data_IF_295047229900
#
_entry.id   IF_295047229900
#
_cell.length_a   1.000
_cell.length_b   1.000
_cell.length_c   1.000
_cell.angle_alpha   90.00
_cell.angle_beta   90.00
_cell.angle_gamma   90.00
#
_symmetry.space_group_name_H-M   'P 1'
#
loop_
_entity.id
_entity.type
_entity.pdbx_description
1 polymer ?
#
# COMPACT_ATOMS: atom_id res chain seq x y z
N UNK A 1 6.23 -82.55 43.06
CA UNK A 1 5.31 -82.77 41.95
C UNK A 1 4.76 -81.52 41.78
N UNK A 2 5.65 -80.64 40.72
CA UNK A 2 5.91 -79.25 39.90
C UNK A 2 5.42 -79.66 38.56
N UNK A 3 4.11 -79.27 38.38
CA UNK A 3 3.50 -79.22 36.63
C UNK A 3 4.14 -78.02 36.15
N UNK A 4 4.98 -77.95 35.14
CA UNK A 4 5.65 -77.04 33.91
C UNK A 4 4.54 -76.97 33.26
N UNK A 5 3.41 -75.92 32.67
CA UNK A 5 2.74 -75.70 31.72
C UNK A 5 2.96 -74.99 30.42
N UNK A 6 3.74 -75.59 29.31
CA UNK A 6 4.39 -75.50 28.72
C UNK A 6 3.28 -74.51 27.75
N UNK A 7 3.60 -73.39 26.98
CA UNK A 7 3.22 -72.42 26.11
C UNK A 7 4.08 -73.01 24.64
N UNK A 8 2.67 -73.59 24.00
CA UNK A 8 3.02 -73.54 22.34
C UNK A 8 3.73 -72.48 21.84
N UNK A 9 4.66 -72.74 21.01
CA UNK A 9 5.06 -71.68 20.08
C UNK A 9 4.01 -71.17 18.96
N UNK A 10 3.15 -71.67 18.99
CA UNK A 10 2.12 -71.26 17.83
C UNK A 10 0.80 -70.03 18.57
N UNK A 11 1.23 -69.54 19.76
CA UNK A 11 0.28 -68.80 20.52
C UNK A 11 0.96 -67.33 20.87
N UNK A 12 2.06 -67.16 20.09
CA UNK A 12 3.08 -66.04 20.16
C UNK A 12 3.42 -65.66 18.78
N UNK A 13 2.38 -66.13 17.76
CA UNK A 13 2.20 -65.38 16.78
C UNK A 13 0.99 -64.76 16.04
N UNK A 14 0.04 -64.71 16.82
CA UNK A 14 -0.73 -63.62 16.87
C UNK A 14 -1.46 -62.46 17.39
N UNK A 15 -0.39 -62.26 18.20
CA UNK A 15 -0.10 -60.83 18.66
C UNK A 15 0.11 -59.36 18.34
N UNK A 16 0.47 -59.43 16.95
CA UNK A 16 1.39 -58.86 16.20
C UNK A 16 1.26 -58.13 15.55
N UNK A 17 -0.12 -58.63 15.03
CA UNK A 17 -0.84 -57.93 13.73
C UNK A 17 -1.89 -56.77 14.32
N UNK A 18 -1.71 -56.20 15.27
CA UNK A 18 -2.94 -55.12 15.70
C UNK A 18 -2.11 -53.90 16.10
N UNK A 19 -1.22 -54.12 15.44
CA UNK A 19 -0.71 -52.19 15.72
C UNK A 19 0.28 -51.46 14.55
N UNK A 20 -0.55 -51.02 13.28
CA UNK A 20 0.02 -50.35 12.32
C UNK A 20 -1.12 -49.97 11.56
N UNK A 21 -2.45 -49.31 12.03
CA UNK A 21 -2.86 -48.23 11.37
C UNK A 21 -3.41 -47.14 12.16
N UNK A 22 -1.90 -46.42 11.93
CA UNK A 22 -2.28 -45.25 12.41
C UNK A 22 -2.87 -44.30 11.04
N UNK A 23 -4.00 -44.33 10.71
CA UNK A 23 -4.96 -43.69 9.94
C UNK A 23 -4.49 -42.01 9.34
N UNK A 24 -3.20 -41.88 8.85
CA UNK A 24 -3.03 -40.76 7.92
C UNK A 24 -4.45 -39.67 7.72
N UNK A 25 -4.86 -39.36 8.21
CA UNK A 25 -5.95 -38.61 7.89
C UNK A 25 -5.15 -37.75 6.84
N UNK A 26 -5.68 -37.45 5.90
CA UNK A 26 -5.54 -36.80 4.91
C UNK A 26 -5.44 -35.42 4.96
N UNK A 27 -4.57 -34.87 5.47
CA UNK A 27 -4.40 -33.44 5.73
C UNK A 27 -5.19 -32.60 4.56
N UNK A 28 -6.34 -32.11 4.58
CA UNK A 28 -7.41 -31.57 3.60
C UNK A 28 -6.43 -30.11 3.36
N UNK A 29 -5.70 -30.14 2.32
CA UNK A 29 -4.37 -28.98 2.02
C UNK A 29 -6.48 -27.74 2.16
N UNK A 30 -5.96 -27.08 2.95
CA UNK A 30 -7.42 -26.23 2.64
C UNK A 30 -7.09 -24.77 1.29
N UNK A 31 -7.76 -24.51 0.55
CA UNK A 31 -8.04 -24.07 -0.50
C UNK A 31 -7.58 -22.63 -0.02
N UNK A 32 -6.30 -22.33 -0.67
CA UNK A 32 -5.46 -20.80 -0.47
C UNK A 32 -6.95 -19.66 -0.47
N UNK A 33 -7.54 -18.48 0.14
CA UNK A 33 -7.77 -17.83 0.62
C UNK A 33 -7.68 -16.51 -0.77
N UNK A 34 -8.70 -16.15 -1.77
CA UNK A 34 -8.27 -15.51 -2.63
C UNK A 34 -8.29 -14.37 -2.40
N UNK A 35 -7.38 -13.14 -2.65
CA UNK A 35 -7.19 -12.00 -2.48
C UNK A 35 -6.64 -11.17 -3.48
N UNK A 36 -7.74 -10.17 -4.18
CA UNK A 36 -7.15 -9.75 -5.38
C UNK A 36 -7.03 -8.01 -4.42
N UNK A 37 -6.22 -7.57 -4.75
CA UNK A 37 -5.28 -6.81 -3.93
C UNK A 37 -5.29 -5.34 -4.86
N UNK A 38 -5.65 -3.99 -4.72
CA UNK A 38 -5.40 -2.94 -5.51
C UNK A 38 -4.05 -1.87 -5.38
N UNK A 39 -3.66 -1.51 -6.23
CA UNK A 39 -2.43 -0.62 -5.72
C UNK A 39 -2.37 0.07 -6.92
N UNK A 40 -1.61 1.12 -6.76
CA UNK A 40 -1.25 1.92 -7.70
C UNK A 40 -0.23 2.04 -7.74
N UNK A 41 1.20 2.60 -9.12
CA UNK A 41 1.87 2.09 -9.17
C UNK A 41 3.29 2.90 -8.55
N UNK A 42 3.96 2.69 -7.22
CA UNK A 42 4.20 3.63 -5.96
C UNK A 42 5.02 2.67 -5.52
N UNK A 43 6.28 2.90 -4.56
CA UNK A 43 6.95 1.85 -3.51
C UNK A 43 6.21 1.42 -2.50
N UNK A 44 4.97 2.72 -2.50
CA UNK A 44 4.50 2.40 -1.21
C UNK A 44 4.12 1.26 -0.72
N UNK A 45 3.59 0.11 -1.62
CA UNK A 45 3.45 -1.04 -1.77
C UNK A 45 4.26 -1.84 -1.27
N UNK A 46 5.63 -1.80 -1.62
CA UNK A 46 6.73 -2.54 -1.51
C UNK A 46 6.35 -4.00 -0.72
N UNK A 47 5.93 -3.39 0.84
CA UNK A 47 5.42 -5.03 1.42
C UNK A 47 4.39 -6.01 0.76
N UNK A 48 3.58 -5.70 0.03
CA UNK A 48 2.65 -6.32 -0.55
C UNK A 48 3.45 -6.75 -1.51
N UNK A 49 4.19 -6.49 -2.41
CA UNK A 49 5.02 -6.94 -3.80
C UNK A 49 5.80 -7.98 -2.86
N UNK A 50 6.57 -7.94 -2.13
CA UNK A 50 7.78 -8.54 -0.96
C UNK A 50 7.03 -9.89 -0.67
N UNK A 51 5.97 -9.36 0.05
CA UNK A 51 5.12 -10.49 0.52
C UNK A 51 5.20 -11.32 -0.12
N UNK A 52 4.45 -10.84 -1.35
CA UNK A 52 4.34 -11.87 -2.61
C UNK A 52 4.94 -12.73 -3.04
N UNK A 53 6.72 -12.26 -3.77
CA UNK A 53 7.22 -12.66 -4.43
C UNK A 53 8.53 -13.63 -2.96
N UNK A 54 8.31 -13.28 -1.49
CA UNK A 54 9.23 -14.11 -0.75
C UNK A 54 8.28 -15.40 -0.56
N UNK A 55 6.68 -15.29 -0.85
CA UNK A 55 5.53 -16.38 -0.80
C UNK A 55 5.57 -16.32 0.92
N UNK A 56 5.49 -14.85 1.44
CA UNK A 56 5.22 -14.93 3.14
C UNK A 56 3.73 -15.07 2.80
N UNK A 57 2.76 -14.73 1.87
CA UNK A 57 1.18 -14.86 1.95
C UNK A 57 0.80 -16.51 1.69
N UNK A 58 1.46 -16.89 1.09
CA UNK A 58 1.13 -18.85 0.33
C UNK A 58 1.69 -19.37 1.86
N UNK A 59 2.90 -19.42 2.29
CA UNK A 59 2.99 -20.06 4.16
C UNK A 59 1.60 -20.01 4.50
N UNK A 60 0.89 -19.09 4.59
CA UNK A 60 -0.37 -18.43 5.12
C UNK A 60 -1.38 -19.27 4.83
N UNK A 61 -1.21 -19.98 4.05
CA UNK A 61 -2.45 -19.76 3.02
C UNK A 61 -3.41 -19.04 2.27
N UNK A 62 -3.11 -17.55 2.18
CA UNK A 62 -3.08 -16.58 1.42
C UNK A 62 -2.67 -16.91 -0.44
N UNK A 63 -3.60 -16.95 -1.50
CA UNK A 63 -3.56 -16.31 -2.72
C UNK A 63 -3.92 -15.17 -2.96
N UNK A 64 -3.14 -13.99 -3.00
CA UNK A 64 -2.54 -12.26 -2.98
C UNK A 64 -2.25 -12.44 -4.41
N UNK A 65 -3.50 -11.57 -4.72
CA UNK A 65 -2.77 -10.81 -6.18
C UNK A 65 -3.07 -9.53 -6.91
N UNK A 66 -2.12 -8.90 -6.76
CA UNK A 66 -1.67 -7.42 -6.64
C UNK A 66 -2.31 -6.98 -8.33
N UNK A 67 -3.12 -6.19 -8.39
CA UNK A 67 -4.04 -5.78 -9.72
C UNK A 67 -4.09 -4.03 -9.27
N UNK A 68 -3.28 -3.37 -10.66
CA UNK A 68 -2.93 -1.80 -11.01
C UNK A 68 -4.23 -1.48 -11.23
N UNK A 69 -4.37 -0.52 -10.34
CA UNK A 69 -5.29 0.81 -10.56
C UNK A 69 -5.09 1.79 -10.39
N UNK A 70 -5.19 2.67 -12.07
CA UNK A 70 -4.33 3.83 -12.88
C UNK A 70 -4.42 4.96 -11.49
N UNK A 71 -5.96 4.94 -10.89
CA UNK A 71 -6.33 6.21 -10.00
C UNK A 71 -6.27 5.79 -8.48
N UNK A 72 -5.68 6.78 -7.83
CA UNK A 72 -6.29 5.87 -5.92
C UNK A 72 -7.68 5.74 -5.50
N UNK A 73 -8.30 7.01 -6.18
CA UNK A 73 -9.59 7.23 -5.78
C UNK A 73 -10.50 6.40 -6.39
N UNK A 74 -10.25 5.46 -7.22
CA UNK A 74 -11.02 4.27 -7.38
C UNK A 74 -11.25 2.80 -7.03
N UNK A 75 -10.11 2.89 -5.46
CA UNK A 75 -9.94 1.74 -5.16
C UNK A 75 -11.04 1.18 -4.02
N UNK A 76 -11.22 2.47 -3.18
CA UNK A 76 -12.54 1.93 -2.71
C UNK A 76 -13.95 1.25 -3.03
N UNK A 77 -14.33 2.14 -4.48
CA UNK A 77 -15.88 1.60 -5.48
C UNK A 77 -14.84 0.38 -6.18
N UNK A 78 -14.19 -0.07 -6.14
CA UNK A 78 -13.12 -1.30 -6.80
C UNK A 78 -13.38 -2.48 -5.60
N UNK A 79 -13.30 -1.80 -4.37
CA UNK A 79 -13.72 -2.70 -2.93
C UNK A 79 -15.00 -2.87 -2.75
N UNK A 80 -15.59 -2.25 -2.90
CA UNK A 80 -17.31 -1.97 -2.67
C UNK A 80 -18.01 -3.01 -3.75
N UNK A 81 -17.73 -2.86 -5.12
CA UNK A 81 -17.94 -3.81 -6.07
C UNK A 81 -17.85 -5.45 -5.76
N UNK A 82 -16.71 -6.06 -4.87
CA UNK A 82 -16.13 -7.20 -4.75
C UNK A 82 -15.17 -7.05 -5.98
N UNK A 83 -14.91 -6.29 -6.72
CA UNK A 83 -13.45 -6.32 -7.82
C UNK A 83 -12.43 -6.60 -7.03
N UNK A 84 -12.42 -6.25 -6.07
CA UNK A 84 -11.54 -6.01 -5.42
C UNK A 84 -11.61 -6.86 -3.58
N UNK A 85 -11.00 -7.58 -3.08
CA UNK A 85 -11.73 -7.84 -1.67
C UNK A 85 -10.54 -7.11 -0.69
N UNK A 86 -9.28 -6.57 -1.29
CA UNK A 86 -8.65 -5.64 -0.60
C UNK A 86 -7.75 -4.46 -1.09
N UNK A 87 -7.08 -3.16 -0.65
CA UNK A 87 -6.66 -2.46 -1.89
C UNK A 87 -6.06 -1.33 -0.42
N UNK A 88 -5.27 -0.80 -1.57
CA UNK A 88 -4.70 0.45 -0.93
C UNK A 88 -4.94 2.25 -1.09
N UNK A 89 -5.99 2.72 -0.88
CA UNK A 89 -6.16 3.98 -0.58
C UNK A 89 -5.23 4.85 0.15
N UNK A 90 -5.08 5.77 -0.48
CA UNK A 90 -4.30 6.70 0.80
C UNK A 90 -5.71 7.40 1.71
N UNK A 91 -4.85 7.56 3.09
CA UNK A 91 -6.14 8.07 3.98
C UNK A 91 -6.73 9.04 3.56
N UNK A 92 -6.44 10.00 3.00
CA UNK A 92 -7.31 10.82 2.43
C UNK A 92 -8.83 10.70 1.54
N UNK A 93 -8.48 9.53 0.61
CA UNK A 93 -9.30 8.81 0.04
C UNK A 93 -10.60 8.14 0.73
N UNK A 94 -9.79 6.86 1.48
CA UNK A 94 -10.18 6.48 2.53
C UNK A 94 -11.57 7.09 3.45
N UNK A 95 -10.80 7.89 4.04
CA UNK A 95 -11.89 9.36 4.98
C UNK A 95 -12.89 9.64 3.89
N UNK A 96 -12.50 10.09 2.53
CA UNK A 96 -13.59 10.61 1.73
C UNK A 96 -14.55 9.27 1.82
N UNK A 97 -14.39 7.97 0.95
CA UNK A 97 -15.24 6.73 1.12
C UNK A 97 -16.39 6.88 2.12
N UNK A 98 -15.31 6.94 3.20
CA UNK A 98 -16.37 6.43 4.56
C UNK A 98 -17.50 7.92 4.83
N UNK A 99 -16.51 8.83 4.46
CA UNK A 99 -17.54 10.38 4.25
C UNK A 99 -18.89 10.19 3.46
N UNK A 100 -18.51 9.56 2.73
CA UNK A 100 -19.28 8.59 1.53
C UNK A 100 -19.91 7.64 1.72
N UNK A 101 -20.13 6.93 2.84
CA UNK A 101 -21.45 6.30 3.35
C UNK A 101 -20.90 4.77 2.74
N UNK A 102 -19.46 4.56 2.41
CA UNK A 102 -19.05 3.34 2.11
C UNK A 102 -18.45 2.77 4.05
N UNK A 103 -18.58 1.58 3.81
CA UNK A 103 -18.37 0.78 5.46
C UNK A 103 -16.98 -0.01 5.21
N UNK A 104 -15.67 0.39 5.04
CA UNK A 104 -14.13 -0.19 5.02
C UNK A 104 -13.47 0.10 6.21
N UNK A 105 -13.24 -0.63 6.89
CA UNK A 105 -11.99 -1.00 7.44
C UNK A 105 -10.23 -0.67 7.24
N UNK A 106 -9.63 -0.42 8.45
CA UNK A 106 -8.06 -0.51 7.69
C UNK A 106 -7.05 -2.07 8.41
N UNK A 107 -6.85 -2.35 7.62
CA UNK A 107 -6.31 -4.20 7.75
C UNK A 107 -4.67 -3.69 8.29
N UNK A 108 -4.61 -2.69 7.78
CA UNK A 108 -2.64 -2.57 7.32
C UNK A 108 -2.20 -1.34 6.86
N UNK A 109 -1.06 -0.94 6.48
CA UNK A 109 -0.87 0.32 5.76
C UNK A 109 0.82 -0.10 4.87
N UNK A 110 1.12 0.54 4.53
CA UNK A 110 2.14 0.62 3.53
C UNK A 110 3.37 1.88 3.71
N UNK A 111 3.92 2.33 2.48
CA UNK A 111 4.28 3.72 2.91
C UNK A 111 3.80 4.61 4.32
N UNK A 112 4.90 5.55 4.65
CA UNK A 112 4.88 6.09 5.50
C UNK A 112 5.59 7.56 4.98
N UNK A 113 5.37 8.67 5.66
CA UNK A 113 6.10 9.97 5.75
C UNK A 113 7.21 10.10 6.45
N UNK A 114 8.15 10.69 5.61
CA UNK A 114 9.52 11.14 6.46
C UNK A 114 10.22 12.30 5.99
N UNK A 115 10.77 12.96 6.71
CA UNK A 115 11.62 14.66 6.35
C UNK A 115 12.47 14.33 5.61
N UNK A 116 13.12 12.99 5.95
CA UNK A 116 14.30 12.06 4.50
C UNK A 116 14.02 11.89 3.75
N UNK A 117 12.63 11.45 3.15
CA UNK A 117 12.64 11.18 1.88
C UNK A 117 12.22 12.23 1.05
N UNK A 118 13.23 12.14 0.21
CA UNK A 118 13.12 12.98 -1.72
C UNK A 118 13.30 12.14 -2.16
N UNK A 119 12.18 10.99 -2.36
CA UNK A 119 11.77 10.60 -3.36
C UNK A 119 10.11 11.34 -3.69
N UNK A 120 9.85 11.72 -3.30
CA UNK A 120 8.20 12.19 -3.31
C UNK A 120 8.63 13.90 -3.12
N UNK A 121 7.43 14.80 -4.46
CA UNK A 121 7.92 15.93 -4.38
C UNK A 121 7.04 16.60 -5.62
N UNK A 122 6.83 18.15 -5.33
CA UNK A 122 6.37 18.95 -6.59
C UNK A 122 7.67 19.09 -7.63
N UNK A 123 7.34 18.54 -8.96
CA UNK A 123 8.02 18.51 -10.57
C UNK A 123 7.98 19.44 -10.94
N UNK A 124 8.12 20.19 -11.03
CA UNK A 124 7.66 22.06 -12.45
C UNK A 124 8.47 21.03 -13.97
N UNK A 125 7.77 21.36 -15.01
CA UNK A 125 8.37 20.89 -16.65
C UNK A 125 9.26 22.16 -16.74
N UNK A 126 10.19 21.19 -17.07
CA UNK A 126 11.57 21.94 -17.49
C UNK A 126 11.54 23.45 -18.42
N UNK A 127 11.72 24.36 -18.07
CA UNK A 127 11.68 25.94 -18.85
C UNK A 127 10.47 26.22 -18.08
N UNK A 128 9.44 25.78 -17.19
CA UNK A 128 8.18 26.25 -16.71
C UNK A 128 8.68 27.79 -16.04
N UNK A 129 9.20 27.85 -15.60
CA UNK A 129 9.78 28.67 -14.55
C UNK A 129 9.51 28.88 -13.25
N UNK A 130 8.37 27.59 -12.98
CA UNK A 130 7.54 27.02 -11.32
C UNK A 130 9.09 26.80 -10.14
N UNK A 131 9.17 28.04 -9.52
CA UNK A 131 10.19 27.89 -8.13
C UNK A 131 9.45 27.69 -6.85
N UNK A 132 8.21 28.41 -6.97
CA UNK A 132 7.50 28.59 -5.50
C UNK A 132 5.83 28.53 -5.55
N UNK A 133 5.31 28.55 -4.40
CA UNK A 133 3.50 28.03 -4.60
C UNK A 133 3.04 29.38 -5.28
N UNK A 134 3.29 30.51 -5.30
CA UNK A 134 3.33 32.09 -6.07
C UNK A 134 3.19 31.36 -7.52
N UNK A 135 4.04 30.69 -8.07
CA UNK A 135 4.12 30.26 -9.52
C UNK A 135 3.06 29.56 -10.06
N UNK A 136 2.08 28.61 -8.93
CA UNK A 136 1.12 27.56 -9.66
C UNK A 136 -0.04 27.96 -9.78
N UNK A 137 -0.07 29.77 -9.46
CA UNK A 137 -1.70 30.57 -10.03
C UNK A 137 -1.82 30.22 -11.11
N UNK A 138 -2.87 29.68 -11.55
CA UNK A 138 -3.37 30.07 -13.00
C UNK A 138 -2.42 28.72 -14.00
N UNK A 139 -1.08 27.82 -13.14
CA UNK A 139 -0.56 26.84 -13.95
C UNK A 139 -1.66 25.14 -13.76
N UNK A 140 -1.18 24.48 -14.42
CA UNK A 140 -2.09 23.01 -14.43
C UNK A 140 -1.17 21.92 -14.07
N UNK A 141 -1.59 21.78 -12.83
CA UNK A 141 -0.67 20.82 -12.39
C UNK A 141 -1.50 19.19 -12.05
N UNK A 142 -0.26 18.43 -12.41
CA UNK A 142 -0.70 16.92 -12.40
C UNK A 142 -0.93 16.50 -10.85
N UNK A 143 -2.19 15.42 -11.16
CA UNK A 143 -1.93 14.76 -9.34
C UNK A 143 -2.67 13.55 -10.11
N UNK A 144 -1.84 12.15 -8.83
CA UNK A 144 -2.14 10.77 -9.21
C UNK A 144 -3.85 10.72 -9.02
N UNK A 145 -4.18 11.40 -8.55
CA UNK A 145 -6.12 11.10 -7.83
C UNK A 145 -6.12 12.97 -7.01
N UNK A 146 -7.66 13.24 -7.69
CA UNK A 146 -7.85 14.18 -6.83
C UNK A 146 -8.84 14.18 -5.35
N UNK A 147 -7.80 14.67 -4.59
CA UNK A 147 -8.62 14.05 -2.88
C UNK A 147 -8.02 13.29 -2.54
N UNK A 148 -6.54 12.57 -3.37
CA UNK A 148 -5.81 11.74 -2.91
C UNK A 148 -4.40 12.14 -2.01
N UNK A 149 -3.82 11.38 -1.47
CA UNK A 149 -2.53 11.77 -0.40
C UNK A 149 -1.81 13.46 -1.43
N UNK A 150 -1.20 12.73 -2.48
CA UNK A 150 -0.14 14.14 -2.75
C UNK A 150 -0.78 15.02 -3.08
N UNK A 151 -1.93 15.13 -3.51
CA UNK A 151 -3.10 16.76 -3.98
C UNK A 151 -3.57 17.29 -2.35
N UNK A 152 -3.99 16.48 -1.57
CA UNK A 152 -4.56 16.69 -0.44
C UNK A 152 -3.03 17.59 0.45
N UNK A 153 -2.16 17.10 0.27
CA UNK A 153 -0.71 17.23 0.84
C UNK A 153 -0.22 18.75 0.00
N UNK A 154 -0.41 18.65 -1.50
CA UNK A 154 0.09 19.60 -1.93
C UNK A 154 -1.29 20.88 -2.06
N UNK A 155 -2.03 20.79 -1.40
CA UNK A 155 -3.11 21.64 -1.34
C UNK A 155 -2.73 22.33 0.46
N UNK A 156 -2.40 21.48 1.28
CA UNK A 156 -2.05 22.25 2.21
C UNK A 156 -0.49 23.12 2.42
N UNK A 157 0.62 22.82 1.59
CA UNK A 157 1.39 23.48 1.32
C UNK A 157 1.07 24.61 0.70
N UNK A 158 -0.14 24.89 -0.03
CA UNK A 158 -0.20 26.17 -1.03
C UNK A 158 -0.68 26.76 0.00
N UNK A 159 -1.28 26.85 1.41
CA UNK A 159 -2.27 27.22 2.19
C UNK A 159 -1.11 27.77 2.84
N UNK A 160 -0.12 27.34 3.85
CA UNK A 160 1.26 27.33 4.23
C UNK A 160 1.73 28.96 3.37
N UNK A 161 2.00 28.14 2.44
CA UNK A 161 2.51 29.54 1.26
C UNK A 161 1.69 30.44 1.36
N UNK A 162 0.35 31.04 1.74
CA UNK A 162 -0.23 31.94 1.90
C UNK A 162 -1.45 31.78 0.05
N UNK A 163 -1.15 31.10 -0.95
CA UNK A 163 -1.60 30.59 -1.94
C UNK A 163 -3.31 29.87 -2.04
N UNK A 164 -4.23 30.39 -2.39
CA UNK A 164 -5.23 29.49 -2.53
C UNK A 164 -5.32 28.59 -3.50
N UNK A 165 -5.38 26.98 -2.95
CA UNK A 165 -5.53 25.87 -3.86
C UNK A 165 -7.09 26.16 -4.91
N UNK A 166 -7.56 26.84 -4.76
CA UNK A 166 -8.54 27.08 -5.75
C UNK A 166 -8.05 27.44 -6.93
N UNK A 167 -7.34 28.60 -7.20
CA UNK A 167 -6.24 29.25 -7.95
C UNK A 167 -5.51 28.44 -8.80
N UNK A 168 -5.15 26.95 -8.88
CA UNK A 168 -4.56 26.12 -9.60
C UNK A 168 -5.40 25.01 -10.16
N UNK A 169 -4.99 24.72 -11.44
CA UNK A 169 -5.66 23.88 -12.50
C UNK A 169 -5.03 22.48 -11.77
N UNK A 170 -5.77 21.72 -11.09
CA UNK A 170 -5.56 20.18 -11.19
C UNK A 170 -5.95 19.37 -12.01
N UNK A 171 -5.42 18.37 -12.15
CA UNK A 171 -5.99 17.64 -13.37
C UNK A 171 -5.25 15.97 -12.95
N UNK A 172 -6.50 15.38 -13.47
CA UNK A 172 -5.90 13.74 -12.56
C UNK A 172 -5.15 13.31 -13.79
N UNK A 173 -3.81 12.81 -13.05
CA UNK A 173 -2.88 12.38 -14.62
C UNK A 173 -2.64 11.07 -13.25
N UNK A 174 -2.58 9.59 -13.73
CA UNK A 174 -1.85 8.73 -13.31
C UNK A 174 -0.48 8.31 -13.28
N UNK A 175 0.33 8.29 -12.28
CA UNK A 175 2.06 8.22 -12.39
C UNK A 175 2.27 8.02 -13.82
N UNK A 176 2.49 6.86 -14.42
CA UNK A 176 3.03 6.19 -15.63
C UNK A 176 2.83 7.59 -16.81
N UNK A 177 2.01 8.28 -16.72
CA UNK A 177 1.57 9.10 -17.96
C UNK A 177 2.59 10.70 -16.93
N UNK A 178 2.88 10.67 -16.49
CA UNK A 178 3.72 11.80 -15.53
C UNK A 178 4.70 12.74 -16.53
N UNK A 179 5.67 11.54 -16.88
CA UNK A 179 6.64 12.26 -17.93
C UNK A 179 6.09 12.40 -19.20
N UNK A 180 5.41 12.08 -19.89
CA UNK A 180 5.14 12.00 -21.01
C UNK A 180 4.50 13.28 -21.27
N UNK A 181 3.53 13.94 -20.15
CA UNK A 181 2.48 15.10 -20.11
C UNK A 181 3.37 16.57 -19.60
N UNK A 182 3.97 15.75 -19.11
CA UNK A 182 5.52 16.76 -18.63
C UNK A 182 6.12 17.64 -20.19
N UNK A 183 6.68 16.59 -20.52
CA UNK A 183 7.27 16.91 -22.19
C UNK A 183 6.55 17.36 -22.99
N UNK A 184 4.88 16.85 -22.96
CA UNK A 184 3.85 16.91 -24.32
C UNK A 184 3.74 18.58 -23.90
N UNK A 185 4.04 19.43 -22.59
CA UNK A 185 3.72 20.40 -22.18
C UNK A 185 2.30 20.43 -21.84
N UNK A 186 1.39 19.82 -21.36
CA UNK A 186 -0.05 19.25 -21.16
C UNK A 186 -0.25 19.51 -19.86
N UNK A 187 0.63 19.44 -18.97
CA UNK A 187 0.84 19.84 -17.64
C UNK A 187 1.89 20.91 -17.38
N UNK A 188 1.91 22.16 -16.82
CA UNK A 188 2.95 22.90 -16.22
C UNK A 188 3.71 22.12 -15.02
N UNK A 189 3.37 21.43 -14.31
CA UNK A 189 4.53 21.00 -12.95
C UNK A 189 3.12 19.35 -12.75
N UNK A 190 3.92 18.33 -11.80
CA UNK A 190 3.49 17.25 -11.28
C UNK A 190 3.71 16.87 -9.93
N UNK A 191 2.71 16.72 -8.81
CA UNK A 191 2.85 15.96 -7.97
C UNK A 191 2.92 14.55 -8.02
N UNK A 192 4.13 13.94 -7.22
CA UNK A 192 4.46 12.64 -8.22
C UNK A 192 5.47 12.39 -6.59
N UNK A 193 6.10 10.58 -6.87
CA UNK A 193 6.82 10.36 -6.42
C UNK A 193 7.55 9.07 -7.15
N UNK A 194 8.14 8.36 -6.60
CA UNK A 194 8.90 7.17 -6.97
C UNK A 194 8.47 5.89 -6.90
N UNK A 195 8.76 5.39 -8.30
CA UNK A 195 10.03 5.77 -8.91
C UNK A 195 9.89 6.50 -10.35
N UNK A 196 8.77 7.10 -10.27
CA UNK A 196 8.32 8.23 -11.56
C UNK A 196 8.38 9.32 -11.16
N UNK A 197 9.30 10.17 -10.43
CA UNK A 197 9.53 11.03 -9.99
C UNK A 197 11.25 10.95 -10.54
N UNK A 198 12.00 10.04 -10.08
CA UNK A 198 13.09 9.93 -10.65
C UNK A 198 13.25 9.46 -11.82
N UNK A 199 12.34 8.54 -13.09
CA UNK A 199 12.04 8.57 -14.16
C UNK A 199 12.06 10.39 -14.79
N UNK A 200 11.30 10.86 -14.32
CA UNK A 200 11.03 12.13 -14.64
C UNK A 200 12.54 13.62 -14.90
N UNK A 201 13.23 13.17 -13.64
CA UNK A 201 14.52 13.40 -13.51
C UNK A 201 16.05 13.27 -14.02
N UNK A 202 15.47 11.79 -14.75
CA UNK A 202 16.75 11.14 -15.04
C UNK A 202 16.42 11.90 -16.25
N UNK A 203 15.11 11.73 -16.79
CA UNK A 203 15.01 12.54 -18.59
C UNK A 203 14.98 13.84 -18.93
N UNK A 204 15.39 14.82 -17.89
CA UNK A 204 15.59 16.22 -17.70
C UNK A 204 14.19 16.57 -18.01
N UNK A 205 13.12 15.65 -18.11
CA UNK A 205 11.55 16.72 -18.26
C UNK A 205 11.05 17.77 -17.67
N UNK A 206 11.67 17.61 -16.13
CA UNK A 206 11.32 18.61 -15.07
C UNK A 206 12.40 18.35 -14.03
N UNK A 207 12.19 19.26 -12.73
CA UNK A 207 13.05 19.63 -11.75
C UNK A 207 12.26 20.10 -10.81
N UNK A 208 12.82 19.04 -9.80
CA UNK A 208 12.23 19.36 -8.35
C UNK A 208 12.32 20.81 -7.76
N UNK A 209 10.78 21.56 -7.97
CA UNK A 209 10.42 22.83 -7.40
C UNK A 209 10.09 22.67 -5.92
N UNK A 210 9.55 21.24 -5.70
CA UNK A 210 9.51 21.83 -3.86
C UNK A 210 9.61 20.11 -3.02
N UNK A 211 10.04 20.03 -2.27
CA UNK A 211 9.69 18.80 -1.38
C UNK A 211 8.77 18.82 -0.20
N UNK A 212 7.72 19.12 -0.68
CA UNK A 212 6.51 19.56 -0.48
C UNK A 212 5.79 18.80 1.11
N UNK A 213 6.09 17.52 0.73
CA UNK A 213 5.48 16.76 1.83
C UNK A 213 6.33 17.35 3.19
N UNK A 214 7.58 17.76 3.38
CA UNK A 214 8.38 17.93 4.45
C UNK A 214 7.78 18.42 5.81
N UNK A 215 6.88 19.38 5.59
CA UNK A 215 6.41 19.67 6.46
C UNK A 215 5.52 18.92 7.41
N UNK A 216 5.12 17.66 7.03
CA UNK A 216 4.27 16.42 7.63
C UNK A 216 5.30 15.88 8.88
N UNK A 217 4.79 15.77 10.26
CA UNK A 217 5.00 14.67 10.77
C UNK A 217 6.19 13.22 9.85
N UNK A 218 6.98 13.24 10.92
CA UNK A 218 7.45 11.17 10.15
C UNK A 218 6.68 10.49 10.50
N UNK A 219 6.38 9.28 10.18
CA UNK A 219 5.89 8.14 10.39
C UNK A 219 4.08 8.42 10.34
N UNK A 220 3.56 9.48 8.98
CA UNK A 220 2.28 9.56 9.16
C UNK A 220 1.98 8.18 8.04
N UNK A 221 1.14 7.33 7.71
CA UNK A 221 0.80 6.52 6.49
C UNK A 221 0.76 7.20 5.39
N UNK A 222 1.06 7.02 4.31
CA UNK A 222 0.64 7.38 2.97
C UNK A 222 -0.23 6.24 2.09
N UNK A 223 -0.58 5.56 2.23
CA UNK A 223 -1.55 4.31 1.98
C UNK A 223 -1.75 3.72 3.37
N UNK A 224 -2.97 3.22 3.31
CA UNK A 224 -3.96 2.70 4.11
C UNK A 224 -4.24 1.15 3.17
N UNK A 225 -3.62 -0.14 3.80
CA UNK A 225 -5.05 -1.28 3.53
C UNK A 225 -6.03 -1.82 4.10
N UNK A 226 -7.52 -1.47 3.18
CA UNK A 226 -8.71 -1.60 3.49
C UNK A 226 -9.13 -2.67 3.05
N UNK A 227 -10.47 -3.07 3.37
CA UNK A 227 -11.21 -4.21 3.22
C UNK A 227 -12.62 -3.26 3.78
N UNK A 228 -13.64 -4.51 3.45
CA UNK A 228 -14.56 -3.87 3.36
C UNK A 228 -15.23 -4.47 5.48
N UNK A 229 -15.86 -3.96 5.69
CA UNK A 229 -15.97 -4.33 7.20
C UNK A 229 -16.86 -5.69 7.78
N UNK A 230 -18.11 -6.52 6.51
CA UNK A 230 -18.31 -7.23 6.73
C UNK A 230 -17.52 -8.29 6.20
N UNK A 231 -16.65 -8.06 5.29
CA UNK A 231 -16.04 -8.96 4.39
C UNK A 231 -14.88 -9.63 5.58
N UNK A 232 -14.10 -8.53 6.24
CA UNK A 232 -13.19 -8.60 7.50
C UNK A 232 -13.75 -9.36 8.63
N UNK A 233 -14.97 -8.97 9.23
CA UNK A 233 -16.10 -10.11 10.08
C UNK A 233 -15.79 -11.28 9.56
N UNK A 234 -16.34 -11.81 8.15
CA UNK A 234 -16.36 -13.25 8.12
C UNK A 234 -15.01 -13.83 7.58
N UNK A 235 -13.62 -13.22 7.45
CA UNK A 235 -12.59 -13.39 7.07
C UNK A 235 -11.60 -13.68 8.02
N UNK A 236 -12.01 -13.65 9.20
CA UNK A 236 -10.85 -13.28 10.46
C UNK A 236 -9.77 -13.62 10.30
N UNK A 237 -9.59 -15.08 10.19
CA UNK A 237 -8.17 -15.55 9.81
C UNK A 237 -7.64 -15.37 8.86
N UNK A 238 -7.89 -14.79 7.46
CA UNK A 238 -7.00 -14.52 6.47
C UNK A 238 -6.81 -13.00 6.55
N UNK A 239 -7.68 -12.64 7.33
CA UNK A 239 -7.10 -10.81 7.68
C UNK A 239 -5.99 -10.82 8.24
N UNK A 240 -5.67 -11.55 9.40
CA UNK A 240 -4.93 -12.06 10.41
C UNK A 240 -3.40 -12.52 9.61
N UNK A 241 -3.29 -13.77 8.89
CA UNK A 241 -2.33 -13.92 8.13
C UNK A 241 -1.74 -13.11 6.65
N UNK A 242 -3.06 -11.89 6.50
CA UNK A 242 -2.24 -11.28 5.58
C UNK A 242 -1.52 -10.15 6.24
N UNK A 243 -1.34 -9.52 7.79
CA UNK A 243 -1.08 -8.76 8.55
C UNK A 243 0.00 -9.17 9.02
N UNK A 244 0.21 -10.42 9.08
CA UNK A 244 1.43 -10.74 9.65
C UNK A 244 2.65 -11.20 8.78
N UNK A 245 1.97 -11.62 7.42
CA UNK A 245 2.31 -11.24 6.08
C UNK A 245 3.48 -9.98 5.71
N UNK A 246 2.67 -8.95 5.87
CA UNK A 246 3.20 -7.68 5.71
C UNK A 246 3.80 -7.24 6.79
N UNK A 247 3.88 -7.53 7.62
CA UNK A 247 4.85 -7.26 9.23
C UNK A 247 6.03 -8.09 8.34
N UNK A 248 5.64 -9.35 8.10
CA UNK A 248 6.88 -9.85 7.45
C UNK A 248 7.96 -9.09 6.69
N UNK A 249 7.20 -9.12 5.71
CA UNK A 249 7.84 -8.39 4.25
C UNK A 249 8.37 -6.47 5.05
N UNK A 250 7.79 -6.05 5.64
CA UNK A 250 8.75 -4.73 5.89
C UNK A 250 9.43 -5.07 7.11
N UNK A 251 9.64 -6.07 7.77
CA UNK A 251 11.08 -6.45 8.25
C UNK A 251 12.43 -6.80 7.13
N UNK A 252 11.36 -7.73 6.31
CA UNK A 252 12.52 -7.85 4.89
C UNK A 252 12.81 -6.60 4.83
N UNK A 253 12.23 -5.81 3.68
CA UNK A 253 12.62 -4.25 3.12
C UNK A 253 13.79 -3.53 4.20
N UNK A 254 13.31 -2.95 5.87
CA UNK A 254 14.24 -2.76 6.78
C UNK A 254 15.63 -3.43 6.34
N UNK A 255 15.84 -4.29 6.15
CA UNK A 255 17.12 -4.53 6.27
C UNK A 255 17.87 -4.08 4.97
N UNK A 256 19.62 -3.57 5.55
CA UNK A 256 20.04 -3.24 3.85
C UNK A 256 20.64 -4.33 2.59
N UNK A 257 20.82 -5.17 3.68
CA UNK A 257 21.03 -6.18 2.42
C UNK A 257 19.90 -6.60 1.31
N UNK A 258 18.70 -6.92 1.77
CA UNK A 258 17.68 -6.92 0.91
C UNK A 258 17.77 -5.89 0.14
N UNK A 259 18.22 -4.67 0.06
CA UNK A 259 17.56 -3.33 -1.08
C UNK A 259 17.45 -3.56 -2.66
N UNK A 260 18.30 -4.98 -3.23
CA UNK A 260 18.40 -5.05 -4.15
C UNK A 260 17.25 -6.21 -4.81
N UNK A 261 16.80 -7.32 -3.55
CA UNK A 261 15.83 -8.02 -3.66
C UNK A 261 14.59 -7.01 -3.81
N UNK A 262 14.05 -5.70 -2.75
CA UNK A 262 13.09 -5.06 -2.71
C UNK A 262 12.78 -4.64 -3.91
N UNK A 263 13.69 -3.82 -5.04
CA UNK A 263 13.92 -3.31 -6.09
C UNK A 263 13.34 -4.33 -6.98
N UNK A 264 14.04 -5.33 -7.35
CA UNK A 264 14.01 -6.27 -8.28
C UNK A 264 12.03 -6.78 -7.75
N UNK A 265 11.70 -6.88 -6.82
CA UNK A 265 10.50 -7.41 -6.14
C UNK A 265 9.77 -6.35 -7.09
N UNK A 266 9.66 -4.87 -6.36
CA UNK A 266 8.77 -3.84 -7.09
C UNK A 266 9.13 -3.53 -8.52
N UNK A 267 9.92 -3.64 -9.43
CA UNK A 267 10.18 -3.83 -10.58
C UNK A 267 9.17 -5.28 -11.37
N UNK A 268 8.91 -6.04 -10.76
CA UNK A 268 7.89 -7.07 -11.10
C UNK A 268 6.32 -6.72 -11.75
N UNK A 269 6.22 -5.36 -10.14
CA UNK A 269 4.78 -4.85 -10.58
C UNK A 269 5.04 -3.21 -10.98
N UNK A 270 6.04 -2.57 -10.77
CA UNK A 270 5.81 -1.17 -11.59
C UNK A 270 6.89 -1.53 -12.74
N UNK A 271 6.74 -1.50 -14.10
CA UNK A 271 7.46 -1.76 -15.12
C UNK A 271 7.88 -0.59 -15.13
N UNK A 272 9.11 -0.38 -15.40
CA UNK A 272 10.43 0.79 -15.30
C UNK A 272 11.85 -0.22 -15.57
N UNK A 273 12.53 0.86 -16.24
CA UNK A 273 14.19 0.20 -16.49
C UNK A 273 14.63 0.09 -15.00
N UNK A 274 15.14 -1.05 -15.14
CA UNK A 274 16.12 -1.38 -13.56
C UNK A 274 17.31 0.00 -13.50
N UNK A 275 17.57 0.82 -14.33
CA UNK A 275 18.85 1.77 -13.62
C UNK A 275 17.23 2.87 -12.78
N UNK A 276 16.58 2.71 -13.72
CA UNK A 276 15.19 4.02 -12.68
C UNK A 276 14.83 3.16 -11.12
N UNK A 277 14.85 1.88 -10.91
CA UNK A 277 14.44 0.89 -9.82
C UNK A 277 15.62 1.06 -8.97
N UNK A 278 16.61 0.70 -9.71
CA UNK A 278 18.06 1.36 -8.65
C UNK A 278 18.04 2.77 -7.99
N UNK A 279 18.17 4.09 -8.88
CA UNK A 279 17.51 4.88 -8.09
C UNK A 279 17.11 5.19 -7.09
N UNK A 280 15.96 5.08 -7.15
CA UNK A 280 14.30 5.16 -6.40
C UNK A 280 14.77 5.10 -5.00
N UNK A 281 14.34 6.33 -4.24
CA UNK A 281 14.19 6.05 -2.98
C UNK A 281 13.03 5.13 -2.26
N UNK A 282 13.30 4.28 -1.81
CA UNK A 282 12.33 3.02 -0.80
C UNK A 282 11.50 4.03 0.46
N UNK A 283 10.25 4.00 0.21
CA UNK A 283 9.12 4.69 1.15
C UNK A 283 9.49 3.55 2.85
N UNK A 284 9.59 4.33 3.63
CA UNK A 284 9.97 3.33 5.13
C UNK A 284 8.42 2.69 5.51
N UNK A 285 8.68 1.23 5.46
CA UNK A 285 6.82 0.44 5.38
C UNK A 285 6.36 0.69 6.89
N UNK A 286 4.86 1.22 6.90
CA UNK A 286 4.56 1.24 8.01
C UNK A 286 3.13 0.10 7.70
N UNK A 287 3.67 -1.24 8.17
CA UNK A 287 2.70 -2.07 8.31
C UNK A 287 1.26 -2.25 9.30
N UNK A 288 1.81 -1.63 10.47
CA UNK A 288 0.45 -1.74 11.55
C UNK A 288 0.19 0.44 11.88
N UNK A 289 -0.87 0.19 11.36
CA UNK A 289 -1.55 1.86 11.85
C UNK A 289 -2.16 1.79 13.18
N UNK A 290 -2.05 3.00 13.50
CA UNK A 290 -2.72 2.94 15.09
C UNK A 290 -3.88 4.65 14.94
N UNK A 291 -4.13 4.62 15.70
CA UNK A 291 -5.60 5.84 15.51
C UNK A 291 -5.20 7.01 15.76
N UNK A 292 -3.55 7.51 16.31
CA UNK A 292 -3.15 8.70 16.02
C UNK A 292 -3.13 9.12 14.77
N UNK A 293 -2.39 8.83 14.18
CA UNK A 293 -2.38 8.45 12.78
C UNK A 293 -3.10 8.84 11.68
N UNK A 294 -4.51 7.98 12.06
CA UNK A 294 -5.87 8.79 11.27
C UNK A 294 -5.99 10.00 12.06
N UNK A 295 -6.55 9.85 13.24
CA UNK A 295 -6.47 11.30 13.37
C UNK A 295 -6.02 12.37 12.82
N UNK A 296 -4.50 12.21 12.79
CA UNK A 296 -3.45 13.38 11.89
C UNK A 296 -4.19 13.63 10.51
N UNK A 297 -4.94 12.55 9.88
CA UNK A 297 -5.19 12.88 8.42
C UNK A 297 -7.06 13.36 8.94
N UNK A 298 -7.74 12.83 9.80
CA UNK A 298 -9.20 13.68 9.70
C UNK A 298 -8.87 14.96 9.93
N UNK A 299 -7.85 15.40 10.77
CA UNK A 299 -7.35 16.90 11.43
C UNK A 299 -7.19 17.71 9.92
N UNK A 300 -6.50 16.65 9.41
CA UNK A 300 -5.93 17.46 8.00
C UNK A 300 -6.69 17.79 6.97
N UNK A 301 -7.75 16.60 6.99
CA UNK A 301 -8.81 17.18 6.03
C UNK A 301 -9.83 17.88 6.50
N UNK A 302 -10.43 17.93 7.47
CA UNK A 302 -11.46 18.84 8.69
C UNK A 302 -10.60 20.43 8.20
N UNK A 303 -9.37 20.54 8.29
CA UNK A 303 -8.66 21.93 8.17
C UNK A 303 -9.02 22.44 6.54
N UNK A 304 -9.19 21.13 5.53
CA UNK A 304 -9.49 22.18 4.37
C UNK A 304 -10.93 21.86 4.06
N UNK A 305 -11.57 21.34 5.07
CA UNK A 305 -12.70 21.24 4.37
C UNK A 305 -13.68 20.30 3.66
N UNK A 306 -12.97 18.86 3.44
CA UNK A 306 -12.62 18.12 2.67
C UNK A 306 -13.74 16.81 2.81
N UNK A 307 -14.38 17.02 4.51
CA UNK A 307 -14.80 16.09 4.75
C UNK A 307 -16.20 16.35 5.66
N UNK A 308 -17.92 16.15 5.59
CA UNK A 308 -18.75 16.34 5.65
C UNK A 308 -18.81 16.28 7.88
N UNK A 309 -18.44 15.05 7.97
CA UNK A 309 -18.45 14.83 9.09
C UNK A 309 -16.98 13.85 9.73
N UNK A 310 -16.53 14.18 11.19
CA UNK A 310 -15.26 13.58 11.56
C UNK A 310 -15.88 11.73 11.73
N UNK A 311 -14.95 11.21 11.34
CA UNK A 311 -15.51 9.56 11.62
C UNK A 311 -15.04 9.43 12.98
N UNK A 312 -15.67 8.38 13.77
CA UNK A 312 -14.99 7.78 15.08
C UNK A 312 -13.82 7.07 14.82
N UNK A 313 -12.60 7.48 15.01
CA UNK A 313 -11.73 7.02 14.73
C UNK A 313 -11.10 5.48 15.22
N UNK A 314 -11.52 5.31 16.59
CA UNK A 314 -11.35 3.81 17.02
C UNK A 314 -12.09 2.62 16.37
N UNK A 315 -12.93 3.11 15.67
CA UNK A 315 -14.08 2.06 15.05
C UNK A 315 -13.12 1.89 13.49
N UNK A 316 -12.28 3.10 13.13
CA UNK A 316 -11.48 2.35 11.52
C UNK A 316 -10.75 1.43 11.42
N UNK A 317 -9.87 1.16 12.73
CA UNK A 317 -9.05 -0.06 12.76
C UNK A 317 -9.51 -1.20 12.95
N UNK A 318 -9.62 -2.27 12.06
CA UNK A 318 -9.79 -4.00 12.23
C UNK A 318 -9.39 -4.54 13.73
N UNK A 319 -10.03 -4.70 14.78
CA UNK A 319 -9.67 -5.50 15.74
C UNK A 319 -9.67 -7.14 15.38
#
# INVERSE_FOLDING_TARGET
MTAFLGFSRRQLLSWSAAAVGAATLPVQAQTPTKIVFGFTAVNDFASVFVAKEEGYFSKRGLDVEPKFIPLNPSIPAAIQSDSLQMGGPTPSVYLQALDGGLDHVVVGGGGMTSKSLTGVGFVARAGSGIRTAQDCVGRKIGVPGLGAYLHVSFRAWLKLNKVDPAKVNFVEVSFPQHSDLLRAGSIDGVVTGDPFMARILASGTGYVASYYTTFQPDGMPTILYTARRDWVAKNGPAVKAFQESIIEAANFIKKPANDAAVRAHIGKFIKLPPEILASMQLSPPSPVIVEKQLTYWVDMMNDQKMLKASPNVPSLIAK
#
